data_IF_593584885534
#
_entry.id   IF_593584885534
#
_cell.length_a   1.000
_cell.length_b   1.000
_cell.length_c   1.000
_cell.angle_alpha   90.00
_cell.angle_beta   90.00
_cell.angle_gamma   90.00
#
_symmetry.space_group_name_H-M   'P 1'
#
loop_
_entity.id
_entity.type
_entity.pdbx_description
1 polymer ?
#
# COMPACT_ATOMS: atom_id res chain seq x y z
N UNK A 1 -23.99 -7.22 -1.85
CA UNK A 1 -22.99 -7.00 -1.49
C UNK A 1 -21.97 -7.29 -2.83
N UNK A 2 -21.23 -6.35 -2.90
CA UNK A 2 -20.09 -6.25 -4.18
C UNK A 2 -18.75 -6.63 -3.18
N UNK A 3 -17.46 -7.01 -4.09
CA UNK A 3 -16.44 -7.03 -3.77
C UNK A 3 -15.57 -6.39 -2.50
N UNK A 4 -15.91 -5.07 -2.75
CA UNK A 4 -15.44 -4.07 -2.06
C UNK A 4 -16.34 -3.95 -0.85
N UNK A 5 -17.57 -3.95 -0.60
CA UNK A 5 -18.19 -4.33 0.39
C UNK A 5 -18.52 -5.69 1.33
N UNK A 6 -17.60 -6.75 0.78
CA UNK A 6 -16.96 -7.51 2.03
C UNK A 6 -15.79 -7.54 1.86
N UNK A 7 -14.76 -6.81 1.39
CA UNK A 7 -13.71 -6.57 1.59
C UNK A 7 -13.98 -5.08 3.07
N UNK A 8 -14.60 -4.64 2.58
CA UNK A 8 -14.50 -3.61 3.83
C UNK A 8 -15.47 -4.71 5.49
N UNK A 9 -15.96 -4.97 5.01
CA UNK A 9 -16.73 -6.40 6.01
C UNK A 9 -15.79 -7.21 6.74
N UNK A 10 -14.67 -7.80 6.42
CA UNK A 10 -13.63 -8.45 6.89
C UNK A 10 -12.81 -7.77 7.29
N UNK A 11 -12.18 -6.31 6.43
CA UNK A 11 -11.32 -5.68 7.45
C UNK A 11 -12.16 -5.10 8.82
N UNK A 12 -13.30 -4.62 8.82
CA UNK A 12 -13.90 -4.06 10.04
C UNK A 12 -13.94 -5.25 11.02
N UNK A 13 -13.91 -6.13 10.90
CA UNK A 13 -14.63 -7.30 11.45
C UNK A 13 -13.04 -7.61 12.33
N UNK A 14 -12.04 -7.62 11.14
CA UNK A 14 -10.29 -7.80 11.96
C UNK A 14 -9.80 -7.08 12.45
N UNK A 15 -10.10 -5.77 12.37
CA UNK A 15 -9.19 -4.44 12.66
C UNK A 15 -10.24 -3.26 13.62
N UNK A 16 -11.81 -3.26 13.67
CA UNK A 16 -12.62 -2.22 14.49
C UNK A 16 -13.77 -2.98 14.97
N UNK A 17 -13.47 -4.35 15.33
CA UNK A 17 -14.45 -5.15 15.93
C UNK A 17 -15.74 -4.86 17.16
N UNK A 18 -15.29 -3.02 17.68
CA UNK A 18 -15.92 -2.61 18.08
C UNK A 18 -17.04 -1.60 17.39
N UNK A 19 -16.61 -1.23 16.63
CA UNK A 19 -17.30 -0.26 15.53
C UNK A 19 -18.21 -1.32 14.62
N UNK A 20 -17.83 -2.42 14.02
CA UNK A 20 -18.73 -3.38 13.30
C UNK A 20 -19.95 -4.32 14.40
N UNK A 21 -19.43 -4.11 15.90
CA UNK A 21 -20.60 -4.27 16.68
C UNK A 21 -22.03 -3.88 16.78
N UNK A 22 -21.48 -2.60 16.38
CA UNK A 22 -22.62 -1.05 16.26
C UNK A 22 -23.45 -1.17 16.00
N UNK A 23 -22.91 -1.47 14.36
CA UNK A 23 -23.72 -1.88 13.48
C UNK A 23 -25.33 -3.03 13.02
N UNK A 24 -26.16 -2.30 12.92
CA UNK A 24 -27.74 -2.72 13.33
C UNK A 24 -27.78 -4.12 12.17
N UNK A 25 -27.77 -3.48 10.97
CA UNK A 25 -27.73 -4.43 9.67
C UNK A 25 -26.13 -4.04 8.77
N UNK A 26 -25.52 -5.29 9.53
CA UNK A 26 -24.33 -5.34 8.54
C UNK A 26 -24.45 -5.17 6.52
N UNK A 27 -25.22 -6.24 6.66
CA UNK A 27 -25.58 -6.64 4.93
C UNK A 27 -25.68 -5.93 4.13
N UNK A 28 -26.36 -4.78 4.87
CA UNK A 28 -27.16 -3.44 4.09
C UNK A 28 -25.97 -2.77 4.04
N UNK A 29 -25.13 -1.88 5.31
CA UNK A 29 -24.21 -1.09 5.69
C UNK A 29 -23.00 -1.04 4.77
N UNK A 30 -22.37 -2.75 4.36
CA UNK A 30 -21.79 -2.75 3.95
C UNK A 30 -21.89 -2.96 2.45
N UNK A 31 -22.96 -3.56 1.85
CA UNK A 31 -23.72 -3.43 0.39
C UNK A 31 -23.41 -1.97 -0.14
N UNK A 32 -24.02 -1.21 0.80
CA UNK A 32 -24.26 0.32 0.06
C UNK A 32 -23.02 0.59 0.34
N UNK A 33 -21.84 0.79 1.30
CA UNK A 33 -20.38 1.10 1.44
C UNK A 33 -19.61 0.25 -0.07
N UNK A 34 -19.87 -0.36 0.02
CA UNK A 34 -19.26 -1.51 -1.19
C UNK A 34 -19.85 -0.89 -2.70
N UNK A 35 -21.01 -0.61 -2.85
CA UNK A 35 -21.60 0.38 -4.02
C UNK A 35 -20.87 1.96 -4.03
N UNK A 36 -21.12 2.58 -2.51
CA UNK A 36 -20.59 3.51 -2.94
C UNK A 36 -18.90 3.76 -3.52
N UNK A 37 -17.88 2.89 -2.91
CA UNK A 37 -16.46 2.53 -3.22
C UNK A 37 -16.71 2.28 -4.70
N UNK A 38 -17.65 1.40 -5.33
CA UNK A 38 -16.95 1.03 -6.44
C UNK A 38 -17.34 2.32 -7.65
N UNK A 39 -18.71 2.96 -7.14
CA UNK A 39 -19.03 4.49 -7.77
C UNK A 39 -17.70 4.85 -8.21
N UNK A 40 -17.42 5.38 -6.48
CA UNK A 40 -16.17 6.55 -6.81
C UNK A 40 -15.00 6.18 -7.39
N UNK A 41 -14.61 5.00 -7.40
CA UNK A 41 -12.98 4.09 -7.96
C UNK A 41 -14.20 4.01 -9.36
N UNK A 42 -15.04 4.18 -10.41
CA UNK A 42 -14.87 3.93 -11.77
C UNK A 42 -15.12 5.50 -11.76
N UNK A 43 -15.77 6.37 -11.26
CA UNK A 43 -15.31 7.74 -11.86
C UNK A 43 -13.89 8.41 -11.46
N UNK A 44 -13.20 7.80 -10.55
CA UNK A 44 -11.87 8.08 -10.70
C UNK A 44 -11.35 7.56 -11.74
N UNK A 45 -10.87 6.20 -12.06
CA UNK A 45 -10.72 5.35 -13.45
C UNK A 45 -11.11 6.03 -14.70
N UNK A 46 -11.95 6.69 -14.81
CA UNK A 46 -12.57 7.41 -16.00
C UNK A 46 -11.59 8.69 -15.99
N UNK A 47 -12.10 9.44 -15.27
CA UNK A 47 -10.65 10.55 -15.02
C UNK A 47 -9.36 10.51 -14.78
N UNK A 48 -8.73 9.33 -14.36
CA UNK A 48 -7.38 9.02 -14.52
C UNK A 48 -7.33 8.49 -16.38
N UNK A 49 -7.93 7.95 -16.65
CA UNK A 49 -7.56 7.26 -17.82
C UNK A 49 -7.80 8.39 -19.18
N UNK A 50 -8.50 9.05 -18.81
CA UNK A 50 -8.79 10.13 -19.93
C UNK A 50 -9.41 9.36 -20.77
N UNK A 51 -9.63 10.27 -22.30
CA UNK A 51 -10.67 10.20 -23.25
C UNK A 51 -9.68 9.36 -24.28
N UNK A 52 -10.50 8.25 -25.16
CA UNK A 52 -9.54 7.60 -26.45
C UNK A 52 -8.70 8.31 -26.68
N UNK A 53 -7.59 7.28 -26.97
CA UNK A 53 -6.33 8.58 -28.40
C UNK A 53 -6.40 7.69 -29.47
N UNK A 54 -6.56 8.77 -30.23
CA UNK A 54 -6.73 8.32 -31.60
C UNK A 54 -5.26 7.54 -32.17
N UNK A 55 -5.42 6.24 -32.78
CA UNK A 55 -5.16 5.16 -33.26
C UNK A 55 -4.55 4.32 -32.08
N UNK A 56 -5.42 4.24 -30.98
CA UNK A 56 -5.00 3.45 -29.94
C UNK A 56 -5.61 2.12 -30.46
N UNK A 57 -4.95 1.13 -29.85
CA UNK A 57 -5.49 -0.26 -29.99
C UNK A 57 -6.30 -0.88 -29.12
N UNK A 58 -6.86 -1.71 -29.25
CA UNK A 58 -7.40 -2.61 -28.23
C UNK A 58 -7.13 -2.71 -26.89
N UNK A 59 -5.82 -3.64 -26.91
CA UNK A 59 -4.64 -3.86 -25.66
C UNK A 59 -4.27 -2.59 -25.17
N UNK A 60 -4.05 -1.19 -25.63
CA UNK A 60 -3.20 -0.07 -25.08
C UNK A 60 -4.42 0.43 -24.32
N UNK A 61 -5.60 0.26 -24.82
CA UNK A 61 -6.83 0.87 -23.83
C UNK A 61 -7.32 -0.30 -23.07
N UNK A 62 -7.48 -0.96 -22.92
CA UNK A 62 -7.77 -1.75 -21.66
C UNK A 62 -6.30 -1.72 -20.69
N UNK A 63 -4.66 -1.38 -21.32
CA UNK A 63 -4.02 -1.14 -20.50
C UNK A 63 -4.14 0.43 -19.49
N UNK A 64 -4.33 0.84 -20.01
CA UNK A 64 -4.07 2.41 -19.75
C UNK A 64 -5.91 2.32 -18.63
N UNK A 65 -6.43 2.05 -18.67
CA UNK A 65 -7.99 1.50 -18.13
C UNK A 65 -8.07 0.38 -16.95
N UNK A 66 -6.90 -0.60 -16.84
CA UNK A 66 -6.46 -1.24 -15.61
C UNK A 66 -5.57 -0.58 -14.98
N UNK A 67 -4.43 0.40 -15.57
CA UNK A 67 -3.35 1.32 -14.69
C UNK A 67 -4.07 2.00 -13.91
N UNK A 68 -5.21 3.08 -14.81
CA UNK A 68 -6.22 4.31 -13.85
C UNK A 68 -6.89 3.49 -13.00
N UNK A 69 -7.63 2.56 -12.77
CA UNK A 69 -8.26 1.61 -11.68
C UNK A 69 -7.35 1.54 -10.58
N UNK A 70 -6.30 0.66 -10.97
CA UNK A 70 -5.46 0.44 -10.19
C UNK A 70 -5.02 1.69 -9.02
N UNK A 71 -4.62 2.90 -9.70
CA UNK A 71 -4.39 3.76 -9.30
C UNK A 71 -5.74 4.41 -8.46
N UNK A 72 -6.66 4.54 -8.50
CA UNK A 72 -8.31 5.18 -8.23
C UNK A 72 -8.77 4.03 -7.20
N UNK A 73 -8.12 2.45 -7.16
CA UNK A 73 -8.10 1.72 -6.10
C UNK A 73 -7.31 2.01 -4.71
N UNK A 74 -6.26 2.71 -5.11
CA UNK A 74 -4.86 2.89 -4.00
C UNK A 74 -5.38 4.40 -3.61
N UNK A 75 -6.30 5.29 -4.16
CA UNK A 75 -6.66 6.58 -3.68
C UNK A 75 -8.10 6.12 -3.00
N UNK A 76 -8.50 5.18 -3.22
CA UNK A 76 -10.34 5.27 -2.55
C UNK A 76 -10.55 4.56 -1.41
N UNK A 77 -9.75 3.15 -1.65
CA UNK A 77 -9.77 2.07 -0.59
C UNK A 77 -9.15 2.71 1.02
N UNK A 78 -7.69 3.05 0.92
CA UNK A 78 -7.87 3.83 2.43
C UNK A 78 -8.36 4.57 2.66
N UNK A 79 -9.66 5.56 2.04
CA UNK A 79 -10.30 6.21 2.75
C UNK A 79 -12.01 5.48 3.14
N UNK A 80 -12.06 4.32 2.22
CA UNK A 80 -13.58 4.40 2.55
C UNK A 80 -13.38 2.83 3.41
N UNK A 81 -12.62 1.95 2.78
CA UNK A 81 -12.62 0.40 3.20
C UNK A 81 -11.48 -0.01 4.29
N UNK A 82 -10.46 1.05 3.82
CA UNK A 82 -8.97 0.12 5.24
C UNK A 82 -9.21 0.89 6.13
N UNK A 83 -9.82 1.53 6.71
CA UNK A 83 -9.70 2.67 7.46
C UNK A 83 -8.88 1.91 8.90
N UNK A 84 -7.91 3.22 8.95
CA UNK A 84 -6.46 2.67 10.12
C UNK A 84 -7.59 2.87 11.33
N UNK A 85 -7.57 1.69 12.19
CA UNK A 85 -8.02 1.75 13.41
C UNK A 85 -7.35 2.86 14.73
N UNK A 86 -6.11 3.37 14.43
CA UNK A 86 -5.18 4.28 15.28
C UNK A 86 -6.07 5.75 14.93
N UNK A 87 -6.65 5.70 14.34
CA UNK A 87 -7.55 7.15 13.88
C UNK A 87 -8.90 7.06 14.79
N UNK A 88 -9.34 6.05 15.15
CA UNK A 88 -10.43 5.90 15.92
C UNK A 88 -10.31 5.57 17.38
N UNK A 89 -9.03 5.29 17.47
CA UNK A 89 -8.68 5.70 19.31
C UNK A 89 -9.11 6.78 19.84
N UNK A 90 -10.12 7.37 20.96
CA UNK A 90 -9.74 8.45 21.25
C UNK A 90 -8.35 9.03 22.40
N UNK A 91 -7.84 9.66 21.28
CA UNK A 91 -7.05 10.73 21.25
C UNK A 91 -6.93 11.45 22.83
N UNK A 92 -6.20 10.72 23.92
CA UNK A 92 -5.94 11.98 25.11
C UNK A 92 -4.87 12.94 24.41
N UNK A 93 -5.31 14.25 24.55
CA UNK A 93 -4.27 15.22 23.89
C UNK A 93 -3.02 15.62 24.72
N UNK A 94 -2.29 14.03 24.68
CA UNK A 94 -0.78 14.24 25.38
C UNK A 94 0.02 14.06 24.42
N UNK A 95 0.94 14.70 23.74
CA UNK A 95 2.28 14.43 23.51
C UNK A 95 2.48 14.47 22.12
N UNK A 96 1.88 15.03 21.14
CA UNK A 96 3.00 15.73 20.33
C UNK A 96 3.96 16.50 20.98
N UNK A 97 4.86 16.02 21.83
CA UNK A 97 6.01 16.76 21.89
C UNK A 97 7.26 16.65 20.38
N UNK A 98 7.85 17.12 19.97
CA UNK A 98 9.16 17.25 18.74
C UNK A 98 9.82 16.10 19.69
N UNK A 99 10.28 15.22 19.94
CA UNK A 99 11.28 14.37 20.06
C UNK A 99 11.84 14.71 18.80
N UNK A 100 12.96 15.56 18.70
CA UNK A 100 14.31 15.91 17.63
C UNK A 100 14.56 14.21 17.22
N UNK A 101 14.22 14.46 15.80
CA UNK A 101 14.88 13.52 14.95
C UNK A 101 16.21 13.42 15.48
N UNK A 102 16.22 11.85 15.76
CA UNK A 102 17.91 11.18 16.05
C UNK A 102 18.09 10.80 14.55
N UNK A 103 18.68 11.77 13.37
CA UNK A 103 19.12 11.86 12.28
C UNK A 103 19.96 10.39 11.95
N UNK A 104 19.92 9.24 12.26
CA UNK A 104 20.24 8.26 12.05
C UNK A 104 19.54 7.09 11.10
N UNK A 105 18.78 7.25 10.56
CA UNK A 105 18.66 6.78 9.28
C UNK A 105 17.03 7.38 8.72
N UNK A 106 17.74 7.74 7.44
CA UNK A 106 17.13 8.16 6.46
C UNK A 106 17.75 7.63 5.22
N UNK A 107 17.63 6.77 4.10
CA UNK A 107 18.59 6.65 3.19
C UNK A 107 18.32 7.06 2.00
N UNK A 108 18.46 8.43 2.05
CA UNK A 108 18.40 9.40 0.93
C UNK A 108 19.59 9.20 0.05
N UNK A 109 19.80 8.13 -0.71
CA UNK A 109 20.91 8.22 -1.74
C UNK A 109 22.01 7.75 -1.38
N UNK A 110 22.22 6.03 -1.22
CA UNK A 110 23.04 4.95 -1.20
C UNK A 110 24.52 5.90 -2.09
N UNK A 111 25.59 5.95 -1.26
CA UNK A 111 26.79 6.42 -2.15
C UNK A 111 27.14 5.32 -2.75
N UNK A 112 27.72 5.23 -3.74
CA UNK A 112 28.25 4.22 -4.63
C UNK A 112 29.74 3.70 -3.99
N UNK A 113 30.27 4.47 -3.77
CA UNK A 113 32.25 4.61 -2.76
C UNK A 113 31.92 4.39 -1.27
N UNK A 114 30.89 4.16 -0.55
CA UNK A 114 31.15 3.56 0.66
C UNK A 114 31.75 2.48 0.98
N UNK A 115 32.81 2.99 2.29
CA UNK A 115 33.86 2.27 2.57
C UNK A 115 33.09 0.80 3.26
N UNK A 116 31.80 0.53 3.32
CA UNK A 116 31.12 -0.93 3.82
C UNK A 116 30.81 -1.28 2.79
N UNK A 117 30.77 -1.40 1.75
CA UNK A 117 31.04 -2.20 0.33
C UNK A 117 32.29 -2.61 0.07
N UNK A 118 33.37 -2.04 0.25
CA UNK A 118 34.65 -2.42 -0.03
C UNK A 118 35.23 -3.38 1.45
N UNK A 119 34.55 -3.30 2.32
CA UNK A 119 34.86 -4.76 3.48
C UNK A 119 34.37 -6.27 2.55
N UNK A 120 33.33 -6.11 2.34
CA UNK A 120 32.15 -7.01 1.49
C UNK A 120 33.12 -7.50 0.45
N UNK A 121 34.14 -7.01 -0.07
CA UNK A 121 34.65 -7.54 -1.28
C UNK A 121 35.62 -7.85 -0.55
N UNK A 122 36.28 -7.33 0.19
CA UNK A 122 37.84 -8.34 0.81
C UNK A 122 37.48 -9.31 1.33
N UNK A 123 36.46 -9.61 2.20
CA UNK A 123 36.18 -10.84 2.86
C UNK A 123 35.36 -11.82 1.87
N UNK A 124 35.17 -11.64 0.32
CA UNK A 124 34.97 -12.46 -0.44
C UNK A 124 36.58 -13.72 -1.25
N UNK A 125 37.38 -12.37 -0.77
CA UNK A 125 38.88 -12.71 -1.69
C UNK A 125 40.19 -13.94 -0.63
N UNK A 126 39.57 -14.30 0.71
CA UNK A 126 39.71 -14.90 1.82
C UNK A 126 39.53 -16.46 1.71
N UNK A 127 38.30 -16.32 0.89
CA UNK A 127 38.70 -18.36 1.34
C UNK A 127 37.99 -19.10 0.10
N UNK A 128 39.63 -18.94 -0.85
CA UNK A 128 39.96 -20.09 -1.57
C UNK A 128 40.96 -20.24 -1.93
N UNK A 129 42.28 -20.40 -0.89
CA UNK A 129 43.61 -20.70 -1.27
C UNK A 129 43.42 -22.57 -1.16
N UNK A 130 44.41 -22.87 -2.12
CA UNK A 130 43.32 -24.60 -2.31
C UNK A 130 44.64 -25.41 -1.99
N UNK A 131 44.11 -26.39 -0.63
CA UNK A 131 45.18 -27.07 -0.25
C UNK A 131 45.20 -28.47 -0.92
N UNK A 132 46.17 -28.14 -1.85
CA UNK A 132 46.49 -29.82 -2.56
C UNK A 132 47.11 -30.24 -1.67
N UNK A 133 46.47 -31.45 -1.43
CA UNK A 133 47.62 -32.61 -0.54
C UNK A 133 48.88 -33.65 -1.48
N UNK A 134 49.99 -33.34 -1.27
CA UNK A 134 50.87 -34.26 -2.01
C UNK A 134 50.81 -35.62 -1.43
N UNK A 135 50.99 -36.68 -1.96
CA UNK A 135 51.98 -37.88 -1.82
C UNK A 135 51.64 -39.24 -2.90
#
# INVERSE_FOLDING_TARGET
>A
MNHYGAQAQRHWQTYLPQRYATIEDPNSFFSTLGEQAAQQIEQRTRELAGPDQPGEGYLGKLGRLNAAKQMAEEEILPELILIDPEIDSPTDETSSAPTTADPAWTPLVEDPTDPWWQRVAEEEDDEDDPATPAR
#
